data_IF_958548357897
#
_entry.id   IF_958548357897
#
_cell.length_a   1.000
_cell.length_b   1.000
_cell.length_c   1.000
_cell.angle_alpha   90.00
_cell.angle_beta   90.00
_cell.angle_gamma   90.00
#
_symmetry.space_group_name_H-M   'P 1'
#
loop_
_entity.id
_entity.type
_entity.pdbx_description
1 polymer ?
#
# COMPACT_ATOMS: atom_id res chain seq x y z
N UNK A 1 -8.73 9.73 5.35
CA UNK A 1 -7.34 9.66 4.05
C UNK A 1 -7.75 8.30 3.66
N UNK A 2 -7.38 8.21 2.00
CA UNK A 2 -7.27 7.39 1.30
C UNK A 2 -5.97 7.26 1.24
N UNK A 3 -5.49 5.95 1.25
CA UNK A 3 -4.13 5.54 1.32
C UNK A 3 -3.78 5.17 -0.62
N UNK A 4 -4.83 4.22 -1.04
CA UNK A 4 -4.74 4.24 -2.33
C UNK A 4 -6.16 4.52 -3.36
N UNK A 5 -6.06 5.71 -3.27
CA UNK A 5 -7.95 5.94 -3.77
C UNK A 5 -7.47 5.24 -5.49
N UNK A 6 -9.23 5.27 -5.77
CA UNK A 6 -9.34 4.14 -7.09
C UNK A 6 -9.86 5.43 -7.76
N UNK A 7 -9.77 6.74 -8.44
CA UNK A 7 -10.60 7.80 -8.57
C UNK A 7 -10.28 7.92 -10.25
N UNK A 8 -8.80 7.87 -10.34
CA UNK A 8 -8.21 7.76 -11.60
C UNK A 8 -8.27 6.07 -12.11
N UNK A 9 -8.36 6.26 -13.69
CA UNK A 9 -8.09 4.85 -14.19
C UNK A 9 -6.51 4.23 -13.94
N UNK A 10 -5.60 5.48 -14.24
CA UNK A 10 -3.83 5.18 -12.84
C UNK A 10 -4.12 4.83 -12.13
N UNK A 11 -4.64 5.15 -11.01
CA UNK A 11 -4.81 5.09 -9.73
C UNK A 11 -5.10 3.70 -9.58
N UNK A 12 -6.64 3.18 -10.17
CA UNK A 12 -6.84 1.81 -9.81
C UNK A 12 -6.45 1.00 -10.79
N UNK A 13 -5.34 1.21 -11.83
CA UNK A 13 -4.04 0.40 -12.39
C UNK A 13 -2.86 0.08 -11.47
N UNK A 14 -2.70 0.84 -11.02
CA UNK A 14 -1.46 0.69 -10.12
C UNK A 14 -1.46 0.37 -8.37
N UNK A 15 -3.36 0.56 -8.16
CA UNK A 15 -3.83 -0.74 -7.18
C UNK A 15 -3.57 -2.37 -7.86
N UNK A 16 -4.38 -2.50 -8.96
CA UNK A 16 -4.35 -3.61 -9.61
C UNK A 16 -2.82 -4.23 -9.64
N UNK A 17 -1.95 -3.63 -10.33
CA UNK A 17 -0.45 -4.19 -10.39
C UNK A 17 0.10 -4.84 -9.35
N UNK A 18 0.18 -3.91 -7.97
CA UNK A 18 0.30 -3.86 -6.82
C UNK A 18 -0.09 -5.38 -6.01
N UNK A 19 -1.67 -5.46 -6.24
CA UNK A 19 -2.45 -6.77 -6.05
C UNK A 19 -1.54 -7.59 -7.07
N UNK A 20 -1.63 -7.67 -8.28
CA UNK A 20 -1.11 -9.03 -9.13
C UNK A 20 0.48 -9.36 -9.13
N UNK A 21 0.98 -8.46 -8.33
CA UNK A 21 2.49 -8.19 -8.89
C UNK A 21 2.71 -9.43 -7.32
N UNK A 22 1.88 -9.96 -6.21
CA UNK A 22 1.42 -11.18 -5.37
C UNK A 22 1.84 -12.35 -5.97
N UNK A 23 0.76 -12.69 -7.10
CA UNK A 23 0.99 -13.82 -7.73
C UNK A 23 1.92 -13.94 -9.25
N UNK A 24 1.85 -12.53 -10.16
CA UNK A 24 2.78 -12.98 -11.22
C UNK A 24 4.13 -12.33 -10.91
N UNK A 25 4.56 -11.30 -10.19
CA UNK A 25 6.08 -11.51 -10.12
C UNK A 25 6.60 -12.34 -10.43
N UNK A 26 6.51 -13.77 -9.50
CA UNK A 26 7.28 -14.35 -9.41
C UNK A 26 7.16 -15.93 -10.57
N UNK A 27 6.30 -15.99 -11.07
CA UNK A 27 6.22 -16.68 -12.06
C UNK A 27 5.56 -16.57 -13.27
N UNK A 28 5.23 -15.39 -13.44
CA UNK A 28 4.93 -15.08 -15.37
C UNK A 28 6.28 -13.76 -15.77
N UNK A 29 6.95 -14.33 -16.69
CA UNK A 29 8.63 -13.81 -17.25
C UNK A 29 7.76 -12.23 -17.92
N UNK A 30 6.22 -12.23 -18.34
CA UNK A 30 5.89 -11.36 -18.90
C UNK A 30 5.64 -10.57 -18.29
N UNK A 31 5.35 -10.14 -16.73
CA UNK A 31 4.72 -9.21 -16.10
C UNK A 31 6.11 -8.42 -15.57
N UNK A 32 5.35 -7.08 -16.02
CA UNK A 32 6.34 -6.06 -15.90
C UNK A 32 6.49 -5.25 -15.24
N UNK A 33 7.18 -4.49 -14.27
CA UNK A 33 6.54 -3.53 -13.17
C UNK A 33 7.98 -2.65 -13.75
N UNK A 34 6.88 -1.23 -13.96
CA UNK A 34 8.11 -0.17 -14.49
C UNK A 34 8.55 0.52 -13.25
N UNK A 35 9.87 1.00 -13.38
CA UNK A 35 10.15 2.39 -12.39
C UNK A 35 9.49 3.17 -12.06
N UNK A 36 8.11 4.22 -12.91
CA UNK A 36 7.59 4.98 -13.07
C UNK A 36 6.59 3.90 -11.70
N UNK A 37 5.83 2.85 -11.93
CA UNK A 37 4.87 2.15 -10.88
C UNK A 37 5.19 2.33 -9.74
N UNK A 38 6.95 1.62 -9.31
CA UNK A 38 7.22 1.83 -8.09
C UNK A 38 7.27 3.16 -7.81
N UNK A 39 7.87 3.95 -7.70
CA UNK A 39 7.79 5.47 -7.34
C UNK A 39 6.16 6.23 -7.09
N UNK A 40 5.41 5.51 -8.13
CA UNK A 40 4.34 5.94 -7.51
C UNK A 40 3.46 5.26 -6.47
N UNK A 41 3.94 3.80 -6.28
CA UNK A 41 3.55 3.11 -5.44
C UNK A 41 4.53 3.29 -3.89
N UNK A 42 5.55 3.65 -3.90
CA UNK A 42 6.18 4.05 -2.44
C UNK A 42 5.65 4.42 -1.81
N UNK A 43 5.30 6.28 -2.12
CA UNK A 43 4.89 6.95 -0.97
C UNK A 43 3.59 6.59 -0.74
N UNK A 44 2.40 5.71 -1.39
CA UNK A 44 0.99 5.00 -0.76
C UNK A 44 1.28 4.35 -0.04
N UNK A 45 2.69 3.47 -0.12
CA UNK A 45 3.07 2.22 0.83
C UNK A 45 3.20 2.97 2.23
N UNK A 46 4.52 3.69 2.30
CA UNK A 46 5.21 4.50 3.25
C UNK A 46 3.81 5.26 4.36
N UNK A 47 2.44 5.96 3.11
CA UNK A 47 1.55 6.55 3.96
C UNK A 47 0.50 5.71 5.04
N UNK A 48 0.90 4.06 4.14
CA UNK A 48 0.02 3.44 5.30
C UNK A 48 0.39 3.12 5.97
N UNK A 49 1.26 2.63 6.01
CA UNK A 49 2.62 2.13 7.29
C UNK A 49 2.62 3.17 8.10
N UNK A 50 2.48 4.25 7.97
CA UNK A 50 2.44 5.65 9.12
C UNK A 50 1.15 5.45 10.00
N UNK A 51 0.25 5.57 8.83
CA UNK A 51 -0.81 5.29 9.39
C UNK A 51 -1.27 4.03 10.26
N UNK A 52 -1.26 3.00 9.97
CA UNK A 52 -1.12 1.34 11.01
C UNK A 52 -0.55 1.95 11.68
N UNK A 53 0.78 2.43 12.10
CA UNK A 53 1.50 2.47 13.23
C UNK A 53 0.90 3.26 14.12
N UNK A 54 0.98 4.62 13.47
CA UNK A 54 -0.25 5.65 14.37
C UNK A 54 -1.47 4.70 15.43
N UNK A 55 -1.96 4.37 14.16
CA UNK A 55 -3.65 3.43 14.72
C UNK A 55 -3.21 2.30 16.22
N UNK A 56 -2.02 1.70 15.48
CA UNK A 56 -1.73 0.53 16.69
C UNK A 56 -1.44 1.35 17.80
N UNK A 57 -0.23 2.08 17.38
CA UNK A 57 0.53 2.76 18.55
C UNK A 57 -0.82 3.66 19.82
N UNK A 58 -1.59 4.55 19.09
CA UNK A 58 -2.94 4.79 19.61
C UNK A 58 -4.02 3.71 20.66
N UNK A 59 -4.04 2.72 20.22
CA UNK A 59 -4.65 1.67 20.47
C UNK A 59 -4.05 0.31 21.60
N UNK A 60 -2.78 0.54 22.02
CA UNK A 60 -1.70 -0.21 22.82
C UNK A 60 -1.44 1.24 23.77
N UNK A 61 -1.54 2.02 23.75
CA UNK A 61 -1.53 3.61 24.79
C UNK A 61 -3.12 3.48 25.24
N UNK A 62 -3.85 3.10 24.96
CA UNK A 62 -5.57 3.65 25.24
C UNK A 62 -5.42 2.37 26.47
N UNK A 63 -5.44 0.98 26.04
CA UNK A 63 -5.35 -0.23 26.78
C UNK A 63 -4.17 -0.21 27.96
N UNK A 64 -2.90 0.61 27.98
CA UNK A 64 -2.24 0.65 28.94
C UNK A 64 -2.81 1.81 30.04
N UNK A 65 -3.37 2.40 29.87
CA UNK A 65 -3.98 3.41 30.01
C UNK A 65 -4.90 3.01 31.31
N UNK A 66 -6.02 1.83 30.69
CA UNK A 66 -6.89 1.26 31.33
C UNK A 66 -6.23 0.08 32.46
N UNK A 67 -5.57 -0.39 32.96
CA UNK A 67 -4.35 -0.71 33.51
C UNK A 67 -4.09 0.06 34.87
#
# INVERSE_FOLDING_TARGET
VSVFPRNTEEERRLFNLLQDAYVQARYNKDFVVTKTDIDALIPRLELMRDITEKVCCDRIAYYERQN
#
